data_IF_712698850026
#
_entry.id   IF_712698850026
#
_cell.length_a   1.000
_cell.length_b   1.000
_cell.length_c   1.000
_cell.angle_alpha   90.00
_cell.angle_beta   90.00
_cell.angle_gamma   90.00
#
_symmetry.space_group_name_H-M   'P 1'
#
loop_
_entity.id
_entity.type
_entity.pdbx_description
1 polymer ?
#
# COMPACT_ATOMS: atom_id res chain seq x y z
N UNK A 1 -59.83 -20.09 -11.34
CA UNK A 1 -59.18 -18.79 -10.94
C UNK A 1 -57.58 -19.28 -10.40
N UNK A 2 -57.38 -19.87 -9.27
CA UNK A 2 -56.62 -20.28 -8.58
C UNK A 2 -55.48 -21.07 -9.61
N UNK A 3 -55.74 -21.82 -10.56
CA UNK A 3 -54.65 -22.55 -11.05
C UNK A 3 -53.51 -21.63 -12.10
N UNK A 4 -54.31 -20.02 -11.95
CA UNK A 4 -53.55 -19.18 -13.22
C UNK A 4 -52.16 -18.60 -12.10
N UNK A 5 -52.98 -18.20 -10.65
CA UNK A 5 -52.18 -17.50 -9.60
C UNK A 5 -51.34 -18.06 -8.95
N UNK A 6 -51.37 -19.37 -9.34
CA UNK A 6 -50.20 -20.36 -8.45
C UNK A 6 -48.89 -20.70 -9.53
N UNK A 7 -49.17 -20.49 -10.64
CA UNK A 7 -48.61 -20.39 -12.22
C UNK A 7 -47.85 -19.19 -12.02
N UNK A 8 -48.44 -17.56 -11.86
CA UNK A 8 -47.67 -17.07 -12.04
C UNK A 8 -47.00 -16.29 -10.45
N UNK A 9 -47.51 -16.74 -9.58
CA UNK A 9 -46.22 -17.09 -8.75
C UNK A 9 -45.22 -17.78 -8.34
N UNK A 10 -44.93 -18.94 -9.09
CA UNK A 10 -44.08 -19.60 -9.60
C UNK A 10 -42.62 -19.20 -10.59
N UNK A 11 -43.50 -18.31 -11.43
CA UNK A 11 -42.83 -17.77 -12.54
C UNK A 11 -41.74 -16.48 -11.92
N UNK A 12 -42.95 -15.78 -11.27
CA UNK A 12 -42.43 -14.47 -9.84
C UNK A 12 -41.15 -14.93 -9.06
N UNK A 13 -41.50 -15.91 -8.67
CA UNK A 13 -40.51 -16.69 -7.52
C UNK A 13 -38.92 -16.92 -8.24
N UNK A 14 -39.39 -18.10 -9.56
CA UNK A 14 -38.24 -18.24 -10.34
C UNK A 14 -37.24 -17.05 -11.06
N UNK A 15 -37.98 -16.04 -11.77
CA UNK A 15 -37.62 -14.89 -11.52
C UNK A 15 -36.60 -14.26 -11.05
N UNK A 16 -37.34 -14.03 -9.29
CA UNK A 16 -36.71 -12.85 -8.49
C UNK A 16 -35.17 -13.76 -8.07
N UNK A 17 -35.42 -15.34 -8.31
CA UNK A 17 -34.18 -16.19 -8.09
C UNK A 17 -33.22 -15.89 -8.86
N UNK A 18 -33.58 -16.11 -9.97
CA UNK A 18 -32.65 -15.83 -11.35
C UNK A 18 -31.68 -14.24 -11.36
N UNK A 19 -32.29 -13.16 -11.07
CA UNK A 19 -32.12 -12.06 -10.52
C UNK A 19 -31.05 -11.87 -9.71
N UNK A 20 -31.72 -12.31 -8.34
CA UNK A 20 -30.85 -12.38 -7.30
C UNK A 20 -29.56 -13.11 -7.65
N UNK A 21 -29.21 -14.39 -8.22
CA UNK A 21 -28.44 -15.15 -8.57
C UNK A 21 -27.34 -14.62 -9.69
N UNK A 22 -27.91 -13.38 -10.82
CA UNK A 22 -27.27 -12.81 -11.32
C UNK A 22 -26.16 -11.49 -10.70
N UNK A 23 -27.07 -11.05 -9.86
CA UNK A 23 -26.60 -10.34 -8.73
C UNK A 23 -25.46 -10.50 -7.93
N UNK A 24 -25.51 -11.18 -7.56
CA UNK A 24 -24.48 -12.04 -6.42
C UNK A 24 -23.30 -12.37 -7.70
N UNK A 25 -23.33 -12.85 -8.92
CA UNK A 25 -22.14 -13.54 -9.55
C UNK A 25 -21.63 -11.78 -10.14
N UNK A 26 -22.33 -11.03 -10.51
CA UNK A 26 -21.79 -9.92 -10.98
C UNK A 26 -21.31 -9.07 -9.66
N UNK A 27 -21.53 -9.06 -8.40
CA UNK A 27 -20.87 -8.62 -7.19
C UNK A 27 -19.62 -9.45 -7.28
N UNK A 28 -19.33 -10.27 -7.03
CA UNK A 28 -18.07 -11.57 -7.21
C UNK A 28 -17.69 -11.38 -8.25
N UNK A 29 -17.78 -10.53 -9.38
CA UNK A 29 -16.86 -10.65 -10.24
C UNK A 29 -15.97 -8.98 -10.03
N UNK A 30 -16.62 -8.21 -9.41
CA UNK A 30 -16.51 -6.96 -9.17
C UNK A 30 -15.21 -7.36 -8.03
N UNK A 31 -15.53 -7.64 -7.02
CA UNK A 31 -14.16 -7.98 -6.04
C UNK A 31 -13.05 -8.83 -6.53
N UNK A 32 -13.17 -9.75 -7.37
CA UNK A 32 -11.88 -10.06 -8.08
C UNK A 32 -11.36 -8.82 -8.93
N UNK A 33 -11.88 -8.27 -9.98
CA UNK A 33 -11.66 -6.97 -10.57
C UNK A 33 -10.86 -5.98 -9.69
N UNK A 34 -11.24 -5.80 -8.27
CA UNK A 34 -10.32 -4.93 -7.11
C UNK A 34 -9.68 -5.44 -6.39
N UNK A 35 -9.41 -6.35 -6.22
CA UNK A 35 -8.33 -7.62 -6.07
C UNK A 35 -7.46 -7.72 -6.81
N UNK A 36 -7.47 -7.90 -8.39
CA UNK A 36 -6.34 -7.83 -9.21
C UNK A 36 -5.60 -6.57 -9.66
N UNK A 37 -6.69 -5.10 -9.23
CA UNK A 37 -5.89 -4.01 -9.42
C UNK A 37 -5.74 -3.43 -8.51
N UNK A 38 -5.79 -3.98 -7.16
CA UNK A 38 -5.37 -3.34 -5.85
C UNK A 38 -4.05 -4.19 -5.26
N UNK A 39 -4.20 -5.54 -5.69
CA UNK A 39 -3.15 -6.18 -5.00
C UNK A 39 -2.14 -6.59 -5.88
N UNK A 40 -0.84 -6.12 -6.15
CA UNK A 40 -0.06 -6.48 -7.70
C UNK A 40 1.19 -6.17 -6.74
N UNK A 41 2.44 -7.47 -7.54
CA UNK A 41 3.37 -6.97 -6.72
C UNK A 41 4.16 -5.87 -7.23
N UNK A 42 5.32 -5.53 -6.40
CA UNK A 42 6.05 -4.21 -6.92
C UNK A 42 7.55 -4.61 -6.52
N UNK A 43 8.37 -3.93 -6.93
CA UNK A 43 10.11 -4.52 -6.85
C UNK A 43 10.52 -2.80 -6.30
N UNK A 44 10.91 -2.49 -4.88
CA UNK A 44 11.08 -1.59 -3.90
C UNK A 44 9.98 -0.58 -3.75
N UNK A 45 10.15 0.58 -3.32
CA UNK A 45 9.48 1.96 -2.77
C UNK A 45 9.33 2.56 -4.10
N UNK A 46 7.68 2.75 -4.74
CA UNK A 46 6.95 3.38 -5.52
C UNK A 46 7.26 4.62 -6.22
N UNK A 47 7.27 5.24 -5.28
CA UNK A 47 7.82 6.79 -5.13
C UNK A 47 8.90 7.16 -5.64
N UNK A 48 10.22 6.99 -4.85
CA UNK A 48 11.31 6.97 -5.52
C UNK A 48 12.03 6.23 -6.81
N UNK A 49 11.16 5.33 -7.16
CA UNK A 49 11.33 3.72 -8.46
C UNK A 49 10.42 4.87 -9.42
N UNK A 50 9.52 6.06 -9.35
CA UNK A 50 9.00 6.80 -10.03
C UNK A 50 9.68 8.04 -10.96
N UNK A 51 10.66 8.73 -9.74
CA UNK A 51 11.71 9.34 -9.55
C UNK A 51 12.73 8.88 -10.87
N UNK A 52 13.03 7.61 -10.46
CA UNK A 52 14.27 7.00 -11.18
C UNK A 52 13.80 6.86 -12.84
N UNK A 53 12.53 6.06 -13.31
CA UNK A 53 11.36 6.23 -14.42
C UNK A 53 11.45 7.23 -15.02
N UNK A 54 11.20 8.27 -14.66
CA UNK A 54 11.25 9.71 -15.24
C UNK A 54 12.28 9.85 -15.42
N UNK A 55 13.60 10.13 -14.27
CA UNK A 55 14.74 10.52 -15.12
C UNK A 55 15.36 9.43 -16.16
N UNK A 56 14.80 8.15 -15.81
CA UNK A 56 15.42 7.51 -16.96
C UNK A 56 14.94 7.36 -18.24
N UNK A 57 13.51 7.75 -17.88
CA UNK A 57 12.85 8.65 -19.44
C UNK A 57 13.55 9.76 -20.18
N UNK A 58 13.77 10.65 -19.09
CA UNK A 58 14.33 12.09 -19.97
C UNK A 58 15.48 11.61 -20.46
N UNK A 59 16.91 10.70 -19.72
CA UNK A 59 17.92 10.34 -20.85
C UNK A 59 17.50 9.93 -21.58
N UNK A 60 16.15 8.89 -22.36
CA UNK A 60 16.03 8.23 -23.75
C UNK A 60 16.01 9.27 -23.74
N UNK A 61 14.96 10.34 -24.09
CA UNK A 61 14.42 11.14 -24.75
C UNK A 61 15.99 12.33 -25.34
N UNK A 62 16.40 13.04 -24.45
CA UNK A 62 17.72 12.96 -24.75
C UNK A 62 18.39 12.30 -25.96
N UNK A 63 18.43 11.42 -25.44
CA UNK A 63 19.82 10.34 -26.40
C UNK A 63 20.67 10.32 -26.33
N UNK A 64 21.66 11.12 -24.98
CA UNK A 64 22.87 11.27 -23.88
C UNK A 64 22.89 11.48 -22.68
N UNK A 65 23.92 10.70 -22.38
CA UNK A 65 24.57 10.91 -20.27
C UNK A 65 24.26 12.66 -20.59
N UNK A 66 23.16 12.59 -19.49
CA UNK A 66 23.21 14.31 -19.32
C UNK A 66 23.61 14.62 -18.06
N UNK A 67 24.60 15.87 -18.23
CA UNK A 67 25.43 16.98 -17.19
C UNK A 67 24.77 17.30 -15.94
N UNK A 68 23.31 16.91 -15.94
CA UNK A 68 22.61 17.71 -15.08
C UNK A 68 21.85 17.05 -14.89
N UNK A 69 20.59 17.11 -13.88
CA UNK A 69 19.60 16.83 -13.24
C UNK A 69 18.73 18.33 -12.60
N UNK A 70 17.52 18.29 -12.92
CA UNK A 70 16.66 18.88 -12.13
C UNK A 70 15.33 18.22 -11.93
N UNK A 71 14.78 18.11 -10.33
CA UNK A 71 13.68 17.33 -10.17
C UNK A 71 12.82 18.16 -9.53
N UNK A 72 11.88 18.10 -10.18
CA UNK A 72 10.44 18.86 -9.06
C UNK A 72 9.46 18.16 -8.95
N UNK A 73 9.31 18.05 -7.80
CA UNK A 73 8.81 17.07 -6.99
C UNK A 73 7.69 17.39 -5.99
N UNK A 74 6.20 16.72 -5.71
CA UNK A 74 5.51 17.45 -5.11
C UNK A 74 5.77 17.08 -3.30
N UNK A 75 5.10 17.61 -2.51
CA UNK A 75 5.71 17.36 -1.29
C UNK A 75 5.60 15.80 -0.41
N UNK A 76 4.12 15.58 -0.71
CA UNK A 76 3.71 13.55 -0.89
C UNK A 76 5.27 13.29 -1.65
N UNK A 77 5.87 13.28 -2.88
CA UNK A 77 6.58 12.22 -3.24
C UNK A 77 7.92 12.47 -2.78
N UNK A 78 8.62 13.52 -2.64
CA UNK A 78 9.53 13.58 -1.66
C UNK A 78 9.36 13.78 -0.08
N UNK A 79 8.62 13.66 0.59
CA UNK A 79 8.30 13.12 2.08
C UNK A 79 8.77 11.38 2.02
N UNK A 80 8.20 10.95 0.81
CA UNK A 80 8.14 9.28 0.88
C UNK A 80 9.41 8.89 0.27
N UNK A 81 10.03 9.82 -0.57
CA UNK A 81 11.10 9.15 -1.07
C UNK A 81 12.26 9.53 -0.47
N UNK A 82 12.73 10.52 0.45
CA UNK A 82 13.89 10.85 0.74
C UNK A 82 14.80 10.02 1.76
N UNK A 83 13.85 9.15 2.33
CA UNK A 83 14.50 8.47 4.01
C UNK A 83 14.87 6.94 3.70
N UNK A 84 13.94 6.49 2.37
CA UNK A 84 13.54 4.88 1.75
C UNK A 84 15.05 4.09 1.49
N UNK A 85 15.46 3.09 1.53
CA UNK A 85 16.14 2.39 0.85
C UNK A 85 15.91 1.91 -0.64
N UNK A 86 17.31 2.45 -1.56
CA UNK A 86 17.25 2.16 -3.19
C UNK A 86 17.53 0.53 -3.44
N UNK A 87 16.20 -0.55 -4.01
CA UNK A 87 17.30 -1.78 -4.19
C UNK A 87 18.08 -1.70 -5.24
N UNK A 88 19.38 -2.77 -4.24
CA UNK A 88 20.43 -3.15 -5.14
C UNK A 88 21.63 -1.79 -5.07
N UNK A 89 21.03 -0.71 -4.15
CA UNK A 89 21.81 0.15 -4.09
C UNK A 89 23.06 0.95 -3.15
N UNK A 90 22.18 0.02 -1.73
CA UNK A 90 22.76 -0.11 -0.64
C UNK A 90 22.80 1.50 -0.38
N UNK A 91 22.14 2.42 -0.80
CA UNK A 91 21.84 3.67 -0.95
C UNK A 91 20.10 4.22 -0.13
N UNK A 92 20.06 5.41 0.56
CA UNK A 92 18.81 5.82 0.65
C UNK A 92 18.59 7.39 -0.28
N UNK A 93 17.44 7.51 -0.49
CA UNK A 93 16.75 7.99 -1.27
C UNK A 93 16.67 9.10 -1.92
N UNK A 94 16.13 9.87 -2.76
CA UNK A 94 15.78 10.38 -4.00
C UNK A 94 16.91 10.57 -4.66
N UNK A 95 18.24 11.04 -4.29
CA UNK A 95 19.38 11.25 -5.16
C UNK A 95 19.95 10.30 -6.03
N UNK A 96 19.83 9.36 -5.15
CA UNK A 96 20.33 7.49 -5.62
C UNK A 96 19.58 7.33 -6.61
N UNK A 97 17.97 7.27 -5.98
CA UNK A 97 17.12 6.69 -7.37
C UNK A 97 16.90 7.50 -8.37
N UNK A 98 16.93 8.89 -8.55
CA UNK A 98 17.01 9.15 -9.74
C UNK A 98 18.29 9.18 -10.82
N UNK A 99 19.88 9.46 -9.88
CA UNK A 99 20.62 8.85 -10.68
C UNK A 99 21.37 7.58 -11.60
N UNK A 100 20.95 7.05 -10.46
CA UNK A 100 20.92 5.24 -11.13
C UNK A 100 19.81 4.94 -11.83
N UNK A 101 19.18 5.44 -11.49
CA UNK A 101 17.72 5.28 -13.04
C UNK A 101 18.08 6.31 -14.71
N UNK A 102 19.20 7.08 -14.13
CA UNK A 102 20.04 7.88 -15.43
C UNK A 102 20.72 6.60 -15.92
N UNK A 103 21.86 6.64 -15.00
CA UNK A 103 22.37 5.60 -15.48
C UNK A 103 22.46 4.25 -16.02
N UNK A 104 21.90 3.37 -15.63
CA UNK A 104 21.67 2.27 -15.57
C UNK A 104 20.00 1.74 -15.68
N UNK A 105 18.69 2.47 -15.62
CA UNK A 105 17.70 2.11 -15.76
C UNK A 105 17.04 1.78 -16.78
N UNK A 106 16.06 1.01 -17.03
CA UNK A 106 15.45 0.51 -18.41
C UNK A 106 14.06 1.07 -18.13
N UNK A 107 13.90 2.21 -18.76
CA UNK A 107 12.80 2.84 -18.94
C UNK A 107 10.98 2.30 -19.69
N UNK A 108 12.06 1.46 -20.14
CA UNK A 108 10.94 -0.01 -20.62
C UNK A 108 9.74 -0.76 -19.86
N UNK A 109 10.55 -0.63 -18.75
CA UNK A 109 10.60 -1.51 -17.22
C UNK A 109 9.48 -0.77 -16.17
N UNK A 110 9.20 0.43 -16.89
CA UNK A 110 8.34 1.07 -15.78
C UNK A 110 8.26 1.48 -14.35
N UNK A 111 8.21 0.92 -13.52
CA UNK A 111 8.09 0.78 -12.21
C UNK A 111 9.22 -0.65 -11.36
N UNK A 112 9.45 -1.47 -12.89
CA UNK A 112 10.78 -2.11 -12.63
C UNK A 112 12.04 -1.36 -13.21
N UNK A 113 11.60 -0.09 -13.40
CA UNK A 113 13.30 0.63 -14.46
C UNK A 113 14.42 0.09 -13.45
N UNK A 114 14.72 -0.13 -12.20
CA UNK A 114 15.99 -0.61 -11.73
C UNK A 114 16.16 -2.38 -11.43
N UNK A 115 15.39 -3.08 -11.81
CA UNK A 115 15.80 -4.09 -11.87
C UNK A 115 16.62 -5.16 -12.36
N UNK A 116 17.30 -4.48 -13.46
CA UNK A 116 18.71 -4.45 -14.43
C UNK A 116 19.94 -3.78 -13.25
N UNK A 117 19.74 -2.62 -12.89
CA UNK A 117 21.14 -2.12 -12.69
C UNK A 117 21.76 -3.15 -12.09
N UNK A 118 23.43 -2.51 -12.48
CA UNK A 118 24.49 -3.93 -12.14
C UNK A 118 25.01 -2.75 -11.08
N UNK A 119 26.33 -3.31 -10.38
CA UNK A 119 27.29 -2.57 -9.24
C UNK A 119 27.88 -1.47 -10.25
N UNK A 120 28.48 -1.25 -11.08
CA UNK A 120 29.56 -0.69 -12.09
C UNK A 120 28.19 0.76 -12.09
N UNK A 121 26.78 0.58 -12.37
CA UNK A 121 26.14 1.53 -13.00
C UNK A 121 25.90 2.54 -10.97
N UNK A 122 25.80 1.39 -9.74
CA UNK A 122 25.92 2.24 -8.75
C UNK A 122 27.04 3.04 -8.37
N UNK A 123 27.92 2.21 -8.82
CA UNK A 123 29.38 3.47 -8.76
C UNK A 123 29.38 4.18 -9.02
N UNK A 124 28.85 4.48 -10.95
CA UNK A 124 29.10 5.56 -11.62
C UNK A 124 28.06 6.87 -11.12
N UNK A 125 26.85 5.94 -10.52
CA UNK A 125 25.72 6.36 -10.11
C UNK A 125 25.95 8.08 -8.85
N UNK A 126 27.10 7.19 -8.24
CA UNK A 126 27.81 7.80 -7.32
C UNK A 126 28.64 8.77 -7.41
N UNK A 127 29.43 8.44 -8.22
CA UNK A 127 30.52 9.54 -8.40
C UNK A 127 29.79 10.69 -9.05
N UNK A 128 28.80 10.22 -9.79
CA UNK A 128 27.98 11.52 -10.48
C UNK A 128 27.16 12.92 -9.21
N UNK A 129 27.23 11.84 -8.25
CA UNK A 129 26.37 12.80 -6.62
C UNK A 129 27.70 13.32 -5.97
N UNK A 130 28.94 13.33 -5.84
CA UNK A 130 29.56 13.88 -5.94
C UNK A 130 29.98 15.08 -5.83
N UNK A 131 29.59 15.50 -7.23
CA UNK A 131 28.99 17.13 -7.46
C UNK A 131 28.07 17.52 -7.60
N UNK A 132 27.59 18.52 -8.03
CA UNK A 132 26.25 19.59 -7.56
C UNK A 132 25.56 18.97 -9.08
N UNK A 133 24.55 17.45 -9.07
CA UNK A 133 24.90 17.26 -10.21
C UNK A 133 23.05 16.99 -9.95
N UNK A 134 22.25 17.14 -9.04
CA UNK A 134 21.14 17.32 -9.15
C UNK A 134 20.53 18.73 -7.84
N UNK A 135 19.54 19.16 -8.98
CA UNK A 135 18.97 19.81 -8.23
C UNK A 135 17.78 20.06 -8.11
N UNK A 136 17.12 20.18 -6.71
CA UNK A 136 15.93 19.57 -6.17
C UNK A 136 15.23 21.11 -5.91
N UNK A 137 13.76 20.68 -6.05
CA UNK A 137 12.91 21.89 -6.43
C UNK A 137 11.18 21.48 -5.67
N UNK A 138 10.67 22.07 -4.82
CA UNK A 138 9.36 21.75 -3.99
C UNK A 138 8.07 22.25 -5.37
N UNK A 139 7.71 21.64 -5.80
CA UNK A 139 6.22 21.39 -6.49
C UNK A 139 5.26 22.39 -6.27
N UNK A 140 4.92 23.45 -6.70
CA UNK A 140 3.68 24.58 -6.44
C UNK A 140 2.51 24.26 -7.33
N UNK A 141 2.22 22.94 -8.09
CA UNK A 141 1.21 21.88 -8.57
C UNK A 141 0.13 21.41 -7.29
N UNK A 142 -1.07 21.40 -7.52
CA UNK A 142 -1.58 20.95 -6.22
C UNK A 142 -1.68 19.08 -6.48
N UNK A 143 -1.60 18.53 -7.43
CA UNK A 143 -1.28 17.46 -7.45
C UNK A 143 -0.60 16.45 -6.30
N UNK A 144 -1.22 15.74 -5.59
CA UNK A 144 -0.31 15.13 -4.36
C UNK A 144 0.37 14.37 -5.01
N UNK A 145 0.29 13.40 -5.83
CA UNK A 145 1.68 13.11 -6.70
C UNK A 145 2.01 13.69 -8.08
N UNK A 146 3.20 14.47 -7.97
CA UNK A 146 3.56 15.12 -9.30
C UNK A 146 5.43 14.79 -8.54
N UNK A 147 6.32 14.60 -10.18
CA UNK A 147 7.18 14.47 -10.69
C UNK A 147 7.54 14.76 -12.11
N UNK A 148 8.99 15.95 -11.63
CA UNK A 148 8.98 16.38 -13.30
C UNK A 148 10.62 15.92 -13.08
N UNK A 149 11.36 15.25 -13.78
CA UNK A 149 12.54 14.96 -14.49
C UNK A 149 12.92 15.49 -15.07
N UNK A 150 14.14 17.06 -15.35
CA UNK A 150 14.15 17.22 -16.52
C UNK A 150 15.69 17.40 -16.43
N UNK A 151 16.78 16.63 -17.29
CA UNK A 151 17.85 16.40 -18.08
C UNK A 151 19.03 17.34 -19.01
N UNK A 152 19.89 17.67 -18.33
CA UNK A 152 20.67 18.84 -19.40
C UNK A 152 22.17 18.40 -20.01
N UNK A 153 21.99 18.49 -20.94
CA UNK A 153 23.59 18.53 -21.52
C UNK A 153 24.21 19.49 -22.58
N UNK A 154 24.87 20.24 -21.67
CA UNK A 154 25.14 21.76 -22.41
C UNK A 154 24.03 22.52 -22.77
N UNK A 155 23.59 22.69 -24.06
CA UNK A 155 22.18 23.57 -23.98
C UNK A 155 20.92 22.70 -24.43
N UNK A 156 21.55 21.65 -24.78
CA UNK A 156 20.33 20.31 -24.83
C UNK A 156 19.45 20.29 -23.65
N UNK A 157 18.44 20.01 -23.62
CA UNK A 157 17.33 19.09 -22.52
C UNK A 157 16.34 18.56 -22.62
N UNK A 158 16.16 17.47 -22.45
CA UNK A 158 14.31 17.23 -21.94
C UNK A 158 14.16 16.50 -20.80
N UNK A 159 12.51 16.45 -20.57
CA UNK A 159 11.36 16.86 -19.62
C UNK A 159 10.68 15.97 -19.63
N UNK A 160 10.20 14.97 -18.29
CA UNK A 160 9.31 13.81 -17.93
C UNK A 160 8.77 14.59 -17.07
N UNK A 161 7.49 15.01 -17.22
CA UNK A 161 6.28 14.97 -15.91
C UNK A 161 5.92 13.64 -15.66
N UNK A 162 5.24 13.07 -14.84
CA UNK A 162 4.63 11.82 -13.89
C UNK A 162 3.25 12.68 -13.06
N UNK A 163 2.29 12.27 -13.50
CA UNK A 163 1.27 12.41 -12.77
C UNK A 163 0.32 11.76 -11.93
N UNK A 164 -0.41 11.83 -10.63
CA UNK A 164 -1.59 10.96 -10.15
C UNK A 164 -1.36 9.85 -9.72
N UNK A 165 -0.49 9.09 -10.98
CA UNK A 165 -0.12 7.49 -10.62
C UNK A 165 1.07 7.43 -11.07
N UNK A 166 2.40 6.39 -10.25
CA UNK A 166 3.80 6.23 -10.22
C UNK A 166 3.86 5.88 -11.55
N UNK A 167 3.42 5.57 -12.70
CA UNK A 167 3.88 5.36 -14.08
C UNK A 167 3.41 6.05 -15.00
N UNK A 168 2.06 7.33 -14.60
CA UNK A 168 1.68 7.79 -15.62
C UNK A 168 2.35 9.31 -16.16
N UNK A 169 3.11 8.89 -17.43
CA UNK A 169 3.54 9.92 -17.82
C UNK A 169 2.41 10.57 -18.58
N UNK A 170 2.55 11.89 -18.32
CA UNK A 170 1.60 12.98 -18.40
C UNK A 170 2.37 13.92 -19.71
N UNK A 171 3.31 14.17 -19.35
CA UNK A 171 4.04 15.01 -20.80
C UNK A 171 5.78 14.74 -21.18
N UNK A 172 6.09 14.78 -22.23
CA UNK A 172 7.49 14.82 -22.42
C UNK A 172 7.49 15.86 -22.98
N UNK A 173 8.64 16.65 -23.16
CA UNK A 173 9.56 17.82 -23.63
C UNK A 173 11.02 17.54 -24.23
N UNK A 174 11.37 18.15 -25.57
CA UNK A 174 12.82 18.10 -25.76
C UNK A 174 12.75 19.50 -26.28
N UNK A 175 13.77 20.29 -25.90
CA UNK A 175 14.52 21.59 -26.51
C UNK A 175 13.55 22.29 -26.62
N UNK A 176 12.09 22.19 -25.64
CA UNK A 176 11.14 23.23 -25.91
C UNK A 176 9.92 22.98 -26.83
N UNK A 177 10.35 21.60 -27.44
CA UNK A 177 9.24 20.56 -28.21
C UNK A 177 8.51 19.95 -27.79
N UNK A 178 7.05 19.88 -27.74
CA UNK A 178 6.64 18.77 -26.53
C UNK A 178 5.72 17.26 -27.41
N UNK A 179 6.75 16.19 -27.15
CA UNK A 179 6.73 15.14 -28.01
C UNK A 179 5.03 14.21 -27.25
N UNK A 180 5.24 14.77 -26.27
CA UNK A 180 3.84 13.72 -25.50
C UNK A 180 3.27 14.87 -24.34
N UNK A 181 1.86 15.05 -24.37
CA UNK A 181 0.85 16.02 -24.26
C UNK A 181 -0.53 14.90 -23.75
N UNK A 182 -0.51 14.66 -22.45
CA UNK A 182 -2.03 13.90 -22.48
C UNK A 182 -2.87 15.20 -21.61
N UNK A 183 -3.92 15.70 -22.68
CA UNK A 183 -4.92 16.33 -22.03
C UNK A 183 -5.07 15.88 -20.65
N UNK A 184 -5.11 17.32 -19.52
CA UNK A 184 -5.85 17.33 -18.67
C UNK A 184 -7.77 16.21 -18.66
N UNK A 185 -8.06 15.64 -18.22
CA UNK A 185 -9.18 15.10 -18.61
C UNK A 185 -9.71 15.88 -17.06
N UNK A 186 -10.27 16.91 -17.48
CA UNK A 186 -10.70 17.80 -16.47
C UNK A 186 -11.84 17.29 -15.50
N UNK A 187 -10.66 16.85 -14.25
CA UNK A 187 -11.48 16.52 -13.41
C UNK A 187 -12.10 17.15 -12.36
N UNK A 188 -13.33 17.52 -12.45
CA UNK A 188 -13.99 18.74 -11.91
C UNK A 188 -13.73 18.06 -10.05
N UNK A 189 -13.19 19.18 -9.12
CA UNK A 189 -12.87 19.10 -8.14
C UNK A 189 -13.89 18.54 -7.09
N UNK A 190 -14.71 17.80 -7.77
CA UNK A 190 -16.01 16.65 -6.96
C UNK A 190 -15.69 15.39 -7.82
N UNK A 191 -14.21 15.21 -8.64
CA UNK A 191 -14.70 13.72 -9.24
C UNK A 191 -13.82 12.83 -8.53
N UNK A 192 -14.94 12.02 -7.30
CA UNK A 192 -14.26 11.17 -6.53
C UNK A 192 -13.14 10.59 -7.56
N UNK A 193 -11.83 10.30 -6.89
CA UNK A 193 -10.91 9.38 -7.84
C UNK A 193 -11.06 8.23 -8.08
N UNK A 194 -10.98 8.14 -9.87
CA UNK A 194 -11.62 7.09 -10.30
C UNK A 194 -11.01 5.85 -9.95
N UNK A 195 -11.35 5.45 -8.53
CA UNK A 195 -11.67 4.12 -8.29
C UNK A 195 -13.36 3.93 -8.74
N UNK A 196 -13.41 3.09 -9.94
CA UNK A 196 -14.44 2.36 -10.72
C UNK A 196 -15.63 2.35 -9.22
N UNK A 197 -16.74 2.82 -9.22
CA UNK A 197 -17.81 3.06 -8.19
C UNK A 197 -17.83 1.76 -7.78
N UNK A 198 -16.83 1.96 -6.57
CA UNK A 198 -16.86 0.95 -5.48
C UNK A 198 -17.76 1.33 -4.11
N UNK A 199 -18.98 1.41 -4.13
CA UNK A 199 -19.80 1.98 -3.42
C UNK A 199 -20.30 0.35 -2.54
N UNK A 200 -20.37 -0.40 -3.79
CA UNK A 200 -20.96 -2.31 -3.40
C UNK A 200 -19.89 -2.80 -2.13
N UNK A 201 -18.62 -2.16 -1.99
CA UNK A 201 -17.37 -2.70 -0.65
C UNK A 201 -18.08 -1.85 0.70
N UNK A 202 -18.90 -2.76 1.36
CA UNK A 202 -18.86 -2.68 2.43
C UNK A 202 -18.10 -3.95 3.73
N UNK A 203 -18.20 -3.83 4.85
CA UNK A 203 -17.99 -4.54 5.58
C UNK A 203 -18.40 -5.91 5.24
N UNK A 204 -19.56 -5.86 5.85
CA UNK A 204 -20.51 -6.93 5.42
C UNK A 204 -20.82 -7.69 4.20
N UNK A 205 -20.47 -6.97 3.30
CA UNK A 205 -20.33 -7.75 1.51
C UNK A 205 -19.61 -8.11 1.28
N UNK A 206 -18.37 -7.80 1.30
CA UNK A 206 -17.01 -8.23 1.67
C UNK A 206 -16.99 -9.44 2.23
N UNK A 207 -17.27 -9.56 3.71
CA UNK A 207 -17.76 -10.61 4.66
C UNK A 207 -18.52 -12.31 4.04
N UNK A 208 -19.66 -11.49 3.15
CA UNK A 208 -20.16 -12.13 2.90
C UNK A 208 -19.51 -12.87 1.56
N UNK A 209 -18.82 -12.22 0.71
CA UNK A 209 -18.18 -12.61 -0.15
C UNK A 209 -16.97 -13.98 0.36
N UNK A 210 -16.32 -13.36 0.83
CA UNK A 210 -15.47 -14.61 1.49
C UNK A 210 -16.00 -15.75 2.58
N UNK A 211 -17.06 -15.91 3.09
CA UNK A 211 -17.44 -16.72 3.31
C UNK A 211 -18.75 -17.80 2.25
N UNK A 212 -18.90 -17.34 1.23
CA UNK A 212 -19.43 -17.82 -0.21
C UNK A 212 -18.56 -18.17 -1.19
N UNK A 213 -17.16 -17.46 -0.91
CA UNK A 213 -16.18 -17.66 -2.08
C UNK A 213 -15.67 -18.96 -2.68
N UNK A 214 -15.10 -19.45 -3.40
CA UNK A 214 -14.56 -20.86 -3.77
C UNK A 214 -13.20 -20.44 -3.76
N UNK A 215 -12.65 -21.32 -2.71
CA UNK A 215 -11.13 -21.20 -3.13
C UNK A 215 -9.95 -20.88 -4.38
N UNK A 216 -10.72 -21.72 -5.28
CA UNK A 216 -9.96 -21.86 -6.52
C UNK A 216 -10.55 -20.90 -7.03
N UNK A 217 -11.56 -19.53 -7.12
CA UNK A 217 -11.74 -18.62 -7.56
C UNK A 217 -10.86 -17.29 -6.89
N UNK A 218 -10.08 -17.51 -6.06
CA UNK A 218 -9.57 -16.63 -5.44
C UNK A 218 -7.93 -17.12 -5.38
N UNK A 219 -7.80 -18.16 -5.89
CA UNK A 219 -6.26 -19.05 -5.83
C UNK A 219 -4.90 -17.77 -6.11
N UNK A 220 -4.92 -16.76 -7.25
CA UNK A 220 -4.22 -15.95 -7.60
C UNK A 220 -3.52 -15.13 -6.01
N UNK A 221 -4.09 -14.89 -4.94
CA UNK A 221 -3.68 -14.04 -3.89
C UNK A 221 -2.66 -15.32 -2.98
N UNK A 222 -3.09 -16.64 -3.65
CA UNK A 222 -1.54 -17.49 -2.85
C UNK A 222 0.02 -16.86 -3.56
N UNK A 223 -0.14 -15.81 -4.13
CA UNK A 223 0.72 -15.57 -4.67
C UNK A 223 1.23 -13.95 -3.60
N UNK A 224 0.11 -13.89 -3.23
CA UNK A 224 0.43 -12.43 -2.57
C UNK A 224 1.20 -13.03 -0.87
N UNK A 225 0.76 -14.35 -0.53
CA UNK A 225 1.36 -15.51 0.83
C UNK A 225 2.75 -15.51 0.34
N UNK A 226 2.66 -15.89 -0.77
CA UNK A 226 4.40 -16.32 -0.65
C UNK A 226 5.21 -15.06 -0.97
N UNK A 227 5.18 -13.87 -1.76
CA UNK A 227 5.81 -12.96 -2.11
C UNK A 227 6.10 -12.67 -0.14
N UNK A 228 4.71 -11.65 0.28
CA UNK A 228 5.38 -11.61 1.34
C UNK A 228 5.31 -12.09 2.45
N UNK A 229 5.55 -13.58 2.43
CA UNK A 229 6.58 -14.42 3.52
C UNK A 229 8.11 -14.34 3.04
N UNK A 230 8.20 -14.83 1.91
CA UNK A 230 9.56 -14.44 1.40
C UNK A 230 10.47 -13.70 2.18
N UNK A 231 9.76 -12.19 1.98
CA UNK A 231 10.57 -10.74 2.32
C UNK A 231 10.45 -10.82 3.64
N UNK A 232 9.35 -11.50 4.24
CA UNK A 232 9.97 -11.71 5.92
C UNK A 232 10.61 -12.76 6.58
N UNK A 233 10.70 -13.81 5.81
CA UNK A 233 11.97 -14.73 6.25
C UNK A 233 13.40 -13.89 5.83
N UNK A 234 13.56 -12.81 4.99
CA UNK A 234 14.68 -12.81 4.35
C UNK A 234 15.03 -11.58 5.61
N UNK A 235 13.88 -11.01 5.76
CA UNK A 235 14.32 -9.95 7.20
C UNK A 235 14.72 -10.52 8.37
N UNK A 236 14.31 -11.34 8.21
CA UNK A 236 14.53 -12.53 9.32
C UNK A 236 16.05 -13.03 10.04
N UNK A 237 16.51 -12.89 8.32
CA UNK A 237 17.40 -13.88 8.53
C UNK A 237 19.19 -13.06 8.21
N UNK A 238 17.88 -12.06 7.81
CA UNK A 238 19.61 -10.96 7.53
C UNK A 238 19.42 -9.62 8.11
N UNK A 239 20.54 -8.80 8.36
CA UNK A 239 20.54 -7.49 9.07
C UNK A 239 20.02 -6.29 8.30
N UNK A 240 18.88 -6.30 8.18
CA UNK A 240 18.21 -5.05 7.51
C UNK A 240 17.53 -4.00 8.75
N UNK A 241 17.53 -2.75 7.58
CA UNK A 241 16.63 -1.68 8.39
C UNK A 241 17.37 -1.10 10.32
N UNK A 242 16.44 -1.04 11.17
CA UNK A 242 16.36 -1.02 12.35
C UNK A 242 16.68 -2.57 13.27
N UNK A 243 16.15 -3.84 12.26
CA UNK A 243 16.26 -4.95 13.05
C UNK A 243 15.08 -5.28 13.79
N UNK A 244 13.95 -4.80 13.97
CA UNK A 244 12.76 -4.63 14.84
C UNK A 244 12.37 -6.31 14.47
N UNK A 245 12.22 -6.88 13.64
CA UNK A 245 11.50 -7.83 13.62
C UNK A 245 12.74 -9.11 13.78
N UNK A 246 13.69 -8.91 13.57
CA UNK A 246 15.17 -9.90 13.74
C UNK A 246 15.12 -10.03 15.49
N UNK A 247 14.99 -8.58 15.93
CA UNK A 247 15.08 -8.13 17.38
C UNK A 247 14.33 -9.39 18.28
N UNK A 248 13.05 -8.91 17.90
CA UNK A 248 11.76 -9.65 18.66
C UNK A 248 11.94 -10.84 18.87
N UNK A 249 12.29 -11.90 17.74
CA UNK A 249 13.24 -13.42 17.43
C UNK A 249 14.13 -13.49 18.44
N UNK A 250 14.99 -12.78 18.87
CA UNK A 250 16.43 -12.92 19.67
C UNK A 250 16.22 -13.53 20.76
N UNK A 251 16.84 -14.93 21.06
CA UNK A 251 16.59 -15.95 22.26
C UNK A 251 17.20 -15.17 23.07
N UNK A 252 17.91 -13.97 23.31
CA UNK A 252 18.23 -13.04 24.55
C UNK A 252 17.24 -11.91 24.79
N UNK A 253 16.11 -11.76 24.40
CA UNK A 253 15.10 -10.96 24.34
C UNK A 253 14.11 -11.47 24.78
N UNK A 254 13.98 -12.62 24.51
CA UNK A 254 12.58 -13.77 25.15
C UNK A 254 12.21 -13.62 26.53
N UNK A 255 12.80 -13.46 27.30
CA UNK A 255 12.04 -13.30 28.61
C UNK A 255 11.30 -11.83 28.75
N UNK A 256 11.50 -11.14 27.85
CA UNK A 256 10.70 -9.96 28.01
C UNK A 256 9.77 -10.33 27.23
N UNK A 257 9.49 -10.74 25.63
CA UNK A 257 8.86 -10.33 24.96
C UNK A 257 8.05 -12.01 24.43
N UNK A 258 8.79 -12.64 24.83
CA UNK A 258 8.01 -14.21 24.94
C UNK A 258 8.09 -15.16 23.88
N UNK A 259 7.75 -16.04 23.62
CA UNK A 259 7.27 -17.30 22.37
C UNK A 259 5.90 -16.86 21.83
N UNK A 260 4.82 -16.19 22.06
CA UNK A 260 3.81 -15.74 21.95
C UNK A 260 3.58 -15.67 20.44
N UNK A 261 1.96 -16.20 19.63
CA UNK A 261 1.62 -16.34 18.24
C UNK A 261 2.13 -14.46 18.15
N UNK A 262 1.48 -13.68 18.69
CA UNK A 262 1.58 -12.18 19.13
C UNK A 262 2.67 -11.56 18.92
N UNK A 263 4.16 -12.10 19.54
CA UNK A 263 5.37 -11.97 19.41
C UNK A 263 5.95 -11.95 17.94
N UNK A 264 5.54 -13.26 17.29
CA UNK A 264 6.07 -14.11 16.48
C UNK A 264 5.50 -13.40 14.79
N UNK A 265 4.17 -12.97 15.02
CA UNK A 265 3.20 -12.00 14.06
C UNK A 265 3.82 -10.95 13.32
N UNK A 266 4.57 -10.32 15.01
CA UNK A 266 4.98 -8.76 15.23
C UNK A 266 6.05 -9.19 14.69
N UNK A 267 7.13 -10.49 14.44
CA UNK A 267 8.33 -9.98 14.57
C UNK A 267 8.32 -10.53 12.76
N UNK A 268 7.96 -11.16 12.27
CA UNK A 268 7.87 -11.45 10.87
C UNK A 268 6.79 -10.02 10.18
N UNK A 269 6.18 -9.54 10.47
CA UNK A 269 5.65 -8.37 9.61
C UNK A 269 6.60 -7.60 10.16
N UNK A 270 7.41 -6.79 10.85
CA UNK A 270 8.02 -6.03 11.03
C UNK A 270 9.72 -6.10 10.61
N UNK A 271 10.07 -7.50 10.26
CA UNK A 271 11.26 -7.98 9.66
C UNK A 271 10.78 -7.84 7.88
N UNK A 272 9.78 -7.95 7.19
CA UNK A 272 9.40 -7.90 6.16
C UNK A 272 9.78 -6.18 6.19
N UNK A 273 8.97 -5.65 6.67
CA UNK A 273 9.39 -3.88 6.77
C UNK A 273 10.86 -3.96 6.84
N UNK A 274 11.59 -3.94 7.64
CA UNK A 274 12.97 -3.73 7.51
C UNK A 274 13.51 -3.96 6.39
N UNK A 275 13.35 -5.10 5.96
CA UNK A 275 13.80 -5.56 4.44
C UNK A 275 13.45 -4.59 3.24
N UNK A 276 12.07 -4.51 3.06
CA UNK A 276 11.70 -3.74 2.14
C UNK A 276 12.20 -1.86 2.31
N UNK A 277 12.42 -1.31 3.69
CA UNK A 277 12.67 -0.17 4.00
C UNK A 277 13.99 0.43 3.58
N UNK A 278 14.59 -0.84 3.86
CA UNK A 278 16.30 -0.87 3.38
C UNK A 278 16.87 -1.49 2.21
N UNK A 279 15.94 -1.54 1.24
CA UNK A 279 16.28 -1.48 -0.13
C UNK A 279 16.61 -2.71 -0.43
N UNK A 280 15.62 -4.07 0.36
CA UNK A 280 15.90 -5.26 -0.19
C UNK A 280 15.31 -5.51 -1.68
N UNK A 281 16.31 -6.45 -3.02
CA UNK A 281 15.93 -6.52 -4.09
C UNK A 281 14.82 -7.48 -4.40
N UNK A 282 13.86 -7.74 -2.93
CA UNK A 282 12.88 -8.98 -3.03
C UNK A 282 11.62 -8.25 -3.13
N UNK A 283 10.92 -9.23 -4.46
CA UNK A 283 9.60 -8.35 -4.55
C UNK A 283 9.03 -7.98 -3.36
N UNK A 284 7.90 -7.35 -3.33
CA UNK A 284 6.66 -7.19 -2.02
C UNK A 284 5.38 -7.72 -3.26
N UNK A 285 3.91 -8.32 -2.78
CA UNK A 285 2.75 -7.72 -2.86
C UNK A 285 1.85 -6.72 -2.38
N UNK A 286 1.55 -5.66 -3.03
CA UNK A 286 1.37 -4.89 -2.73
C UNK A 286 -0.13 -4.16 -1.94
N UNK A 287 -0.85 -3.08 -1.67
CA UNK A 287 -2.01 -3.39 -1.48
C UNK A 287 -1.72 -1.92 -1.54
N UNK A 288 -3.28 -1.52 -2.72
CA UNK A 288 -3.75 -0.21 -2.49
C UNK A 288 -2.16 1.04 -2.94
N UNK A 289 -1.31 0.37 -3.96
CA UNK A 289 0.15 1.46 -4.36
C UNK A 289 1.05 0.93 -3.28
N UNK A 290 1.06 0.49 -1.71
CA UNK A 290 1.54 0.40 -1.10
C UNK A 290 2.10 -0.46 -0.30
N UNK A 291 3.21 -1.12 -1.15
CA UNK A 291 4.00 -2.60 -0.53
C UNK A 291 4.54 -2.54 1.11
N UNK A 292 4.43 -1.25 2.33
CA UNK A 292 4.46 -1.43 3.62
C UNK A 292 2.92 -2.16 3.75
N UNK A 293 1.98 -1.66 2.93
CA UNK A 293 0.01 -1.36 3.48
C UNK A 293 0.33 -3.11 3.18
N UNK A 294 0.75 -3.74 2.05
CA UNK A 294 0.09 -5.44 1.57
C UNK A 294 0.93 -6.28 2.83
N UNK A 295 2.40 -5.94 2.78
CA UNK A 295 3.04 -6.53 4.03
C UNK A 295 2.08 -6.16 5.41
N UNK A 296 1.80 -5.11 6.08
CA UNK A 296 1.13 -5.24 7.13
C UNK A 296 -0.57 -6.09 6.64
N UNK A 297 -1.19 -6.11 5.61
CA UNK A 297 -2.51 -6.06 5.35
C UNK A 297 -2.32 -8.21 5.10
N UNK A 298 -1.44 -9.01 4.90
CA UNK A 298 -1.00 -10.17 5.07
C UNK A 298 -0.44 -10.84 5.79
N UNK A 299 1.16 -10.31 6.22
CA UNK A 299 1.98 -10.92 7.17
C UNK A 299 1.47 -11.07 8.42
N UNK A 300 1.01 -10.18 9.11
CA UNK A 300 -0.06 -10.76 10.46
C UNK A 300 -0.72 -11.96 10.22
N UNK A 301 -1.47 -12.01 9.85
CA UNK A 301 -2.66 -13.33 9.59
C UNK A 301 -2.33 -14.56 8.96
N UNK A 302 -1.13 -13.92 7.59
CA UNK A 302 -0.04 -15.67 7.18
C UNK A 302 0.68 -15.74 8.93
N UNK A 303 1.41 -15.11 9.86
CA UNK A 303 2.07 -15.39 10.98
C UNK A 303 0.82 -16.10 11.64
N UNK A 304 0.05 -15.62 11.89
CA UNK A 304 -1.23 -16.50 13.30
C UNK A 304 -1.44 -17.76 12.55
N UNK A 305 -1.74 -17.94 11.08
CA UNK A 305 -2.34 -18.85 10.61
C UNK A 305 -1.08 -20.21 10.44
N UNK A 306 -0.25 -19.88 10.51
CA UNK A 306 0.99 -20.78 10.62
C UNK A 306 1.20 -21.23 12.00
N UNK A 307 1.13 -20.22 12.63
CA UNK A 307 0.99 -20.82 14.21
C UNK A 307 0.22 -21.42 14.63
N UNK A 308 -1.75 -21.35 14.22
CA UNK A 308 -2.61 -22.09 14.87
C UNK A 308 -2.49 -22.99 13.95
N UNK A 309 -1.78 -23.42 12.62
CA UNK A 309 -2.15 -24.80 12.00
C UNK A 309 -3.14 -24.89 11.29
N UNK A 310 -3.50 -23.21 10.49
CA UNK A 310 -4.68 -23.66 9.96
C UNK A 310 -4.99 -24.26 8.43
N UNK A 311 -5.91 -24.26 7.75
CA UNK A 311 -5.71 -25.06 6.24
C UNK A 311 -5.12 -24.12 5.19
N UNK A 312 -4.77 -24.48 4.27
CA UNK A 312 -4.27 -23.44 3.24
C UNK A 312 -5.54 -22.53 2.72
N UNK A 313 -6.90 -23.00 2.36
CA UNK A 313 -8.18 -22.64 2.47
C UNK A 313 -8.62 -21.35 3.31
N UNK A 314 -8.81 -21.73 4.87
CA UNK A 314 -8.48 -21.00 5.49
C UNK A 314 -8.26 -19.50 5.75
N UNK A 315 -6.78 -20.01 5.16
CA UNK A 315 -5.17 -18.90 5.32
C UNK A 315 -5.60 -17.96 4.22
N UNK A 316 -5.99 -18.53 2.98
CA UNK A 316 -6.49 -17.84 2.09
C UNK A 316 -7.51 -16.65 1.88
N UNK A 317 -8.97 -17.37 2.36
CA UNK A 317 -9.82 -16.75 3.03
C UNK A 317 -9.37 -15.72 3.39
N UNK A 318 -9.10 -15.38 4.56
CA UNK A 318 -8.41 -14.93 5.36
C UNK A 318 -7.49 -13.80 5.53
N UNK A 319 -6.54 -14.01 4.65
CA UNK A 319 -5.78 -12.78 3.39
C UNK A 319 -6.31 -12.09 2.99
N UNK A 320 -7.57 -12.87 2.04
CA UNK A 320 -8.08 -12.40 1.20
C UNK A 320 -8.88 -11.33 2.01
N UNK A 321 -9.83 -11.30 2.86
CA UNK A 321 -10.65 -10.68 3.56
C UNK A 321 -9.93 -9.42 4.04
N UNK A 322 -8.42 -9.73 4.87
CA UNK A 322 -7.43 -8.77 5.54
C UNK A 322 -7.44 -7.70 4.39
N UNK A 323 -7.19 -8.46 3.42
CA UNK A 323 -7.05 -7.12 1.89
C UNK A 323 -7.93 -6.29 1.41
N UNK A 324 -9.15 -7.08 1.14
CA UNK A 324 -10.41 -5.98 0.84
C UNK A 324 -10.57 -5.29 1.97
N UNK A 325 -10.68 -5.77 3.30
CA UNK A 325 -10.88 -4.89 4.12
C UNK A 325 -10.08 -3.08 4.23
N UNK A 326 -8.80 -3.76 4.05
CA UNK A 326 -7.53 -2.80 3.75
C UNK A 326 -8.15 -1.72 2.95
N UNK A 327 -8.37 -2.03 1.20
CA UNK A 327 -8.99 -1.32 -0.11
C UNK A 327 -9.92 -0.97 0.44
N UNK A 328 -10.97 -1.46 1.21
CA UNK A 328 -11.98 -0.62 1.52
C UNK A 328 -12.05 0.82 1.73
N UNK A 329 -11.12 0.51 3.31
CA UNK A 329 -10.84 1.46 4.30
C UNK A 329 -9.98 2.19 3.44
N UNK A 330 -9.06 2.21 1.99
CA UNK A 330 -8.23 2.82 1.24
C UNK A 330 -8.83 3.84 0.57
N UNK A 331 -10.20 3.37 -0.29
CA UNK A 331 -11.02 3.78 -1.04
C UNK A 331 -11.66 5.20 -0.19
N UNK A 332 -11.43 5.26 0.49
CA UNK A 332 -12.25 6.55 1.77
C UNK A 332 -11.20 7.01 2.14
N UNK A 333 -9.86 6.65 2.21
CA UNK A 333 -9.24 7.48 3.12
C UNK A 333 -8.14 8.55 1.66
N UNK A 334 -8.43 7.57 0.13
CA UNK A 334 -7.77 8.38 -0.49
C UNK A 334 -6.35 7.86 -0.47
N UNK A 335 -5.41 7.95 -1.81
CA UNK A 335 -4.23 7.32 -1.91
C UNK A 335 -3.22 7.82 -1.36
N UNK A 336 -2.99 9.20 -1.20
CA UNK A 336 -1.95 9.66 -0.29
C UNK A 336 -2.60 11.03 0.63
N UNK A 337 -2.12 10.36 2.38
CA UNK A 337 -2.60 11.03 3.49
C UNK A 337 -1.46 10.92 4.70
N UNK A 338 -1.74 11.79 5.19
CA UNK A 338 -0.68 11.92 6.63
C UNK A 338 -1.43 10.91 7.79
N UNK A 339 -2.79 10.48 7.62
CA UNK A 339 -3.03 9.29 8.61
C UNK A 339 -2.27 7.68 7.51
N UNK A 340 -0.90 7.09 8.60
CA UNK A 340 -0.14 5.70 8.44
C UNK A 340 -1.43 4.74 7.73
N UNK A 341 -0.34 4.46 6.75
CA UNK A 341 -1.36 3.59 5.82
C UNK A 341 -1.41 2.25 6.79
N UNK A 342 -0.30 2.15 7.80
CA UNK A 342 -0.06 1.03 8.75
C UNK A 342 -1.45 0.51 9.76
N UNK A 343 -1.97 1.96 9.90
CA UNK A 343 -3.38 1.90 10.66
C UNK A 343 -4.48 0.87 10.16
N UNK A 344 -4.39 1.38 8.21
CA UNK A 344 -5.51 1.15 7.42
C UNK A 344 -5.16 -0.40 7.46
N UNK A 345 -4.01 -0.91 7.21
CA UNK A 345 -3.77 -2.23 7.04
C UNK A 345 -3.62 -3.65 7.96
N UNK A 346 -3.08 -2.87 9.22
CA UNK A 346 -3.45 -3.53 10.70
C UNK A 346 -4.86 -3.59 10.99
N UNK A 347 -6.22 -2.66 10.48
CA UNK A 347 -7.20 -2.95 10.64
C UNK A 347 -7.71 -4.19 9.73
N UNK A 348 -7.18 -4.19 8.06
CA UNK A 348 -7.20 -5.19 7.16
C UNK A 348 -6.91 -6.83 8.16
N UNK A 349 -5.58 -6.77 8.69
CA UNK A 349 -5.14 -7.73 9.15
C UNK A 349 -5.40 -8.54 10.46
N UNK A 350 -6.56 -7.36 11.35
CA UNK A 350 -6.84 -7.74 12.61
C UNK A 350 -8.07 -8.71 12.03
N UNK A 351 -8.56 -7.88 11.39
CA UNK A 351 -10.36 -8.77 10.78
C UNK A 351 -9.61 -10.06 9.92
N UNK A 352 -8.79 -10.39 9.23
CA UNK A 352 -8.37 -11.65 8.76
C UNK A 352 -8.08 -12.54 9.86
N UNK A 353 -7.25 -12.05 11.17
CA UNK A 353 -7.01 -12.81 12.00
C UNK A 353 -7.84 -13.07 13.16
N UNK A 354 -9.24 -12.54 13.31
CA UNK A 354 -10.68 -12.45 13.69
C UNK A 354 -11.14 -13.64 13.39
N UNK A 355 -11.18 -13.56 12.07
CA UNK A 355 -11.62 -14.77 10.76
C UNK A 355 -10.86 -15.80 11.43
N UNK A 356 -9.61 -16.19 11.46
CA UNK A 356 -9.49 -17.47 11.70
C UNK A 356 -8.86 -17.86 13.25
N UNK A 357 -9.74 -16.85 14.11
CA UNK A 357 -10.29 -17.26 15.64
C UNK A 357 -11.68 -17.87 15.43
N UNK A 358 -12.26 -18.13 14.06
CA UNK A 358 -13.49 -18.43 14.22
C UNK A 358 -14.84 -17.05 14.29
N UNK A 359 -14.35 -16.09 13.88
CA UNK A 359 -14.83 -14.43 13.61
C UNK A 359 -16.11 -14.54 13.25
N UNK A 360 -17.25 -14.26 12.95
CA UNK A 360 -18.21 -13.58 12.27
C UNK A 360 -18.68 -12.35 12.13
N UNK A 361 -19.52 -11.55 11.53
CA UNK A 361 -19.64 -10.79 11.43
C UNK A 361 -19.53 -9.41 12.56
N UNK A 362 -20.34 -9.55 13.50
CA UNK A 362 -19.80 -9.04 14.84
C UNK A 362 -18.66 -8.87 15.28
N UNK A 363 -17.69 -9.80 15.30
CA UNK A 363 -16.75 -9.78 15.70
C UNK A 363 -15.48 -9.18 14.55
N UNK A 364 -15.38 -9.32 13.22
CA UNK A 364 -15.19 -8.12 12.81
C UNK A 364 -15.39 -7.08 12.71
N UNK A 365 -16.58 -6.85 13.21
CA UNK A 365 -17.01 -5.43 12.93
C UNK A 365 -16.52 -4.57 14.57
N UNK A 366 -16.69 -5.49 15.22
CA UNK A 366 -16.05 -5.35 16.78
C UNK A 366 -14.94 -5.09 16.57
N UNK A 367 -13.83 -5.82 15.64
CA UNK A 367 -12.48 -5.47 15.74
C UNK A 367 -12.06 -4.29 15.19
N UNK A 368 -12.49 -3.80 14.14
CA UNK A 368 -12.73 -2.68 13.45
C UNK A 368 -12.78 -1.73 14.31
N UNK A 369 -13.85 -1.56 15.24
CA UNK A 369 -14.07 -0.66 16.21
C UNK A 369 -12.87 -0.34 16.88
N UNK A 370 -12.55 -1.75 17.41
CA UNK A 370 -11.70 -1.63 18.66
C UNK A 370 -9.83 -1.26 18.25
N UNK A 371 -9.73 -1.51 16.60
CA UNK A 371 -8.25 -0.80 16.20
C UNK A 371 -8.71 0.93 15.88
N UNK A 372 -9.79 1.46 15.51
CA UNK A 372 -9.80 2.27 14.91
C UNK A 372 -9.94 3.37 16.03
N UNK A 373 -10.30 3.12 17.02
CA UNK A 373 -10.97 3.99 18.31
C UNK A 373 -9.37 3.81 19.37
N UNK A 374 -8.34 3.03 18.40
CA UNK A 374 -7.11 2.95 19.52
C UNK A 374 -5.92 3.43 19.09
N UNK A 375 -5.73 3.53 17.28
CA UNK A 375 -4.32 4.15 16.90
C UNK A 375 -4.80 4.60 15.73
N UNK A 376 -5.81 4.97 15.47
CA UNK A 376 -6.03 6.49 14.13
C UNK A 376 -5.07 7.45 14.53
N UNK A 377 -4.34 7.79 15.51
CA UNK A 377 -3.82 8.89 15.70
C UNK A 377 -2.38 8.82 15.18
N UNK A 378 -2.42 7.95 14.47
CA UNK A 378 -0.89 7.31 14.30
C UNK A 378 -0.11 8.08 12.50
N UNK A 379 0.06 9.35 13.22
CA UNK A 379 0.53 9.87 11.41
C UNK A 379 1.82 9.09 10.87
N UNK A 380 1.59 9.50 9.29
CA UNK A 380 2.89 9.25 8.21
C UNK A 380 3.61 10.23 8.08
N UNK A 381 4.87 9.88 8.47
CA UNK A 381 5.95 11.02 8.66
C UNK A 381 7.07 10.47 7.22
N UNK A 382 6.40 9.65 6.03
CA UNK A 382 7.34 8.94 5.03
C UNK A 382 7.67 7.95 5.05
N UNK A 383 8.31 7.54 3.86
CA UNK A 383 8.49 5.56 3.87
C UNK A 383 10.17 5.89 4.52
N UNK A 384 10.35 5.22 5.50
CA UNK A 384 11.89 4.35 5.95
C UNK A 384 12.28 3.66 7.47
N UNK A 385 13.17 3.28 7.43
CA UNK A 385 13.27 2.21 8.59
C UNK A 385 12.39 1.79 9.48
N UNK A 386 12.34 3.31 10.33
CA UNK A 386 11.44 3.54 11.47
C UNK A 386 10.06 2.92 11.08
N UNK A 387 9.30 2.71 9.83
CA UNK A 387 8.36 2.09 9.26
C UNK A 387 8.39 0.69 10.43
N UNK A 388 8.98 0.05 10.40
CA UNK A 388 9.16 -1.46 11.34
C UNK A 388 8.19 -1.29 12.23
N UNK A 389 8.76 -0.18 13.30
CA UNK A 389 8.18 -0.06 14.57
C UNK A 389 6.46 0.22 14.79
N UNK A 390 6.12 1.13 13.50
CA UNK A 390 4.41 1.30 13.57
C UNK A 390 3.95 0.38 13.25
N UNK A 391 4.63 -0.30 12.12
CA UNK A 391 3.92 -1.70 11.88
C UNK A 391 3.68 -2.79 12.88
N UNK A 392 4.89 -3.04 13.54
CA UNK A 392 5.02 -3.84 15.52
C UNK A 392 3.60 -3.34 15.93
N UNK A 393 3.84 -1.79 15.72
CA UNK A 393 2.57 -1.25 16.84
C UNK A 393 1.36 -1.76 16.50
N UNK A 394 0.87 -1.51 14.93
CA UNK A 394 -0.23 -1.93 14.65
C UNK A 394 -1.01 -3.34 14.33
N UNK A 395 0.22 -4.26 14.59
CA UNK A 395 0.04 -5.70 14.47
C UNK A 395 -0.50 -6.15 15.73
N UNK A 396 0.43 -5.17 17.00
CA UNK A 396 0.16 -5.32 18.41
C UNK A 396 -1.68 -5.09 18.52
N UNK A 397 -1.92 -3.89 18.23
CA UNK A 397 -3.05 -2.96 18.63
C UNK A 397 -4.15 -4.15 17.60
N UNK A 398 -3.82 -4.72 16.84
CA UNK A 398 -4.55 -5.33 15.85
C UNK A 398 -5.16 -6.96 16.43
N UNK A 399 -4.27 -7.45 16.84
CA UNK A 399 -4.08 -8.77 17.17
C UNK A 399 -5.08 -8.48 18.44
N UNK A 400 -4.42 -7.67 19.20
CA UNK A 400 -5.48 -7.40 21.07
C UNK A 400 -6.78 -7.15 20.25
N UNK A 401 -7.43 -6.26 19.48
CA UNK A 401 -8.66 -5.91 19.14
C UNK A 401 -9.24 -6.98 18.78
N UNK A 402 -8.60 -7.90 18.04
CA UNK A 402 -9.49 -9.13 17.89
C UNK A 402 -9.61 -10.33 18.50
N UNK A 403 -8.70 -10.45 19.26
CA UNK A 403 -8.89 -10.79 21.09
C UNK A 403 -10.33 -10.25 22.00
N UNK A 404 -9.84 -9.00 22.01
CA UNK A 404 -11.36 -8.14 22.56
C UNK A 404 -12.58 -8.72 21.98
N UNK A 405 -12.62 -8.17 20.48
CA UNK A 405 -14.00 -8.55 19.96
C UNK A 405 -14.57 -9.96 20.09
N UNK A 406 -13.72 -10.68 20.22
CA UNK A 406 -13.68 -12.35 20.04
C UNK A 406 -14.53 -12.76 21.49
N UNK A 407 -14.13 -11.86 22.53
CA UNK A 407 -14.93 -11.77 23.68
C UNK A 407 -15.93 -11.06 24.22
N UNK A 408 -16.63 -10.00 23.06
CA UNK A 408 -18.10 -9.32 22.86
C UNK A 408 -17.39 -8.55 23.52
N UNK A 409 -16.28 -7.55 23.68
CA UNK A 409 -15.66 -6.14 24.25
C UNK A 409 -15.36 -5.50 23.11
N UNK A 410 -16.09 -4.86 23.22
CA UNK A 410 -15.86 -3.58 21.80
C UNK A 410 -16.01 -1.88 22.24
N UNK A 411 -15.36 -1.56 21.42
CA UNK A 411 -15.40 0.20 22.53
C UNK A 411 -16.95 0.56 21.39
N UNK A 412 -17.21 1.55 22.68
CA UNK A 412 -18.80 1.91 22.78
C UNK A 412 -19.26 3.09 21.50
N UNK A 413 -20.51 3.21 20.81
CA UNK A 413 -20.78 4.27 19.93
C UNK A 413 -20.55 5.68 20.38
N UNK A 414 -20.75 5.68 21.62
CA UNK A 414 -20.60 6.90 22.48
C UNK A 414 -19.41 7.59 22.93
N UNK A 415 -18.21 6.94 22.68
CA UNK A 415 -16.59 7.07 22.89
C UNK A 415 -15.83 7.23 21.36
N UNK A 416 -15.29 8.36 21.54
CA UNK A 416 -14.90 9.00 20.49
C UNK A 416 -15.47 9.26 19.07
N UNK A 417 -14.73 9.08 18.02
CA UNK A 417 -14.76 8.68 16.48
C UNK A 417 -15.69 7.25 16.07
N UNK A 418 -15.82 6.25 17.33
CA UNK A 418 -16.47 4.92 16.99
C UNK A 418 -17.99 5.67 16.96
N UNK A 419 -18.75 4.93 16.00
CA UNK A 419 -20.15 4.96 15.31
C UNK A 419 -20.90 3.47 15.58
N UNK A 420 -22.26 3.41 15.97
CA UNK A 420 -23.11 2.26 15.34
C UNK A 420 -22.97 1.64 14.74
N UNK A 421 -22.48 2.31 13.52
CA UNK A 421 -22.74 1.69 12.27
C UNK A 421 -20.97 1.58 12.13
N UNK A 422 -20.62 0.34 11.68
CA UNK A 422 -19.10 0.32 11.62
C UNK A 422 -18.76 1.16 9.97
N UNK A 423 -19.14 1.35 8.77
CA UNK A 423 -19.16 2.00 7.72
C UNK A 423 -18.78 3.25 8.37
N UNK A 424 -19.66 3.54 9.22
CA UNK A 424 -19.57 5.38 9.58
C UNK A 424 -18.19 5.54 10.45
N UNK A 425 -18.15 4.70 11.07
CA UNK A 425 -16.51 4.18 12.09
C UNK A 425 -15.57 4.46 10.89
N UNK A 426 -15.33 3.75 9.85
CA UNK A 426 -14.11 3.88 8.63
C UNK A 426 -14.47 5.68 8.54
N UNK A 427 -15.52 5.63 7.87
CA UNK A 427 -15.64 7.00 7.48
C UNK A 427 -15.23 8.39 8.36
N UNK A 428 -15.46 7.98 9.36
CA UNK A 428 -15.39 9.10 10.37
C UNK A 428 -13.07 9.03 10.29
N UNK A 429 -13.13 7.98 10.77
CA UNK A 429 -11.33 7.95 10.77
C UNK A 429 -10.99 8.09 9.46
N UNK A 430 -11.41 7.86 8.37
CA UNK A 430 -11.12 8.42 6.88
C UNK A 430 -11.20 9.81 6.63
N UNK A 431 -12.11 10.47 7.48
CA UNK A 431 -12.26 11.60 7.09
C UNK A 431 -11.12 12.39 7.96
N UNK A 432 -10.60 12.39 9.32
CA UNK A 432 -9.81 12.56 9.74
C UNK A 432 -8.60 12.70 8.94
N UNK A 433 -8.49 11.68 8.75
CA UNK A 433 -6.84 11.19 7.71
C UNK A 433 -7.09 12.05 6.42
N UNK A 434 -7.78 12.46 5.76
CA UNK A 434 -7.96 13.13 4.64
C UNK A 434 -8.29 14.14 4.62
N UNK A 435 -8.68 14.93 5.68
CA UNK A 435 -9.21 16.61 5.94
C UNK A 435 -8.42 17.01 6.81
N UNK A 436 -8.44 16.71 8.03
CA UNK A 436 -8.32 16.82 9.40
C UNK A 436 -6.76 16.74 9.42
N UNK A 437 -5.89 15.90 9.08
CA UNK A 437 -4.82 16.01 8.96
C UNK A 437 -3.51 16.68 7.66
N UNK A 438 -4.66 17.61 7.07
CA UNK A 438 -3.74 17.85 5.91
C UNK A 438 -2.41 19.17 5.99
N UNK A 439 -2.82 19.51 7.15
CA UNK A 439 -2.22 20.69 7.67
C UNK A 439 -0.87 19.76 8.34
N UNK A 440 -1.14 18.53 9.07
CA UNK A 440 -0.33 17.84 9.90
C UNK A 440 0.89 17.49 8.40
N UNK A 441 0.26 17.15 7.65
CA UNK A 441 1.13 16.80 6.40
C UNK A 441 2.05 17.84 5.87
N UNK A 442 1.41 19.16 5.84
CA UNK A 442 2.52 20.48 5.11
C UNK A 442 3.38 20.59 6.71
N UNK A 443 3.22 20.41 7.68
CA UNK A 443 4.05 20.57 8.82
C UNK A 443 5.48 19.64 9.11
N UNK A 444 4.53 18.38 8.82
CA UNK A 444 5.92 17.11 8.73
C UNK A 444 6.91 17.46 7.48
N UNK A 445 6.37 17.88 6.43
CA UNK A 445 7.22 17.96 5.26
C UNK A 445 8.08 19.43 5.74
N UNK A 446 7.55 20.43 5.96
CA UNK A 446 8.53 21.52 6.66
C UNK A 446 9.77 21.06 7.27
N UNK A 447 9.21 20.28 8.59
CA UNK A 447 10.45 19.97 9.52
C UNK A 447 11.16 18.95 8.89
N UNK A 448 10.56 18.03 7.92
CA UNK A 448 11.90 17.04 7.14
C UNK A 448 12.40 18.04 6.19
N UNK A 449 12.51 19.03 5.52
CA UNK A 449 13.41 19.55 4.66
C UNK A 449 13.93 21.04 5.49
N UNK A 450 13.80 21.04 6.44
CA UNK A 450 14.75 22.19 7.28
C UNK A 450 15.83 21.32 8.32
N UNK A 451 15.83 19.93 8.25
CA UNK A 451 16.78 19.27 8.72
C UNK A 451 18.52 19.15 8.67
#
# INVERSE_FOLDING_TARGET
>A
MEYLEGQQGAILFNYNIVIKIKGARMLKEKFYEVLKEEVVPAFGCTEPVAVAYAAAKAREVLGKMPTSLELTLSGNVLKNAMSVGIPGTGMKGINIAATVGIVGGDETAELEVLKSITKENVEQAKKLLEGNYITMKLSTVPNKLYIKAKVFSGEEWAAVEIKDMHANITKIEKNGEVILEKKAECSNENSKEDSGNRDFMTVKSIFEFIENVDCSEIKFMEEAIKLNTIIAEEGLLNDYGLKVGKTRLDNSENEMLGNSIENYAIAMTAAASDARMAGSTLPVMTNSGSGNQGITATVPVIAVGMRMKVTPEELLKAVTLSSLIAIHMKNHLGRLSALCGCVIASTGSSCGISYLMGGKLPEIEGTIKNILGNITGMFCDGAKPGCALKVATGVSAGIQGAILAKKGIVIGSDEGIVDESIEKTIMNACLIGREAMEETDKTILKIMVTK
#
